data_IF_561327494088
#
_entry.id   IF_561327494088
#
_cell.length_a   1.000
_cell.length_b   1.000
_cell.length_c   1.000
_cell.angle_alpha   90.00
_cell.angle_beta   90.00
_cell.angle_gamma   90.00
#
_symmetry.space_group_name_H-M   'P 1'
#
loop_
_entity.id
_entity.type
_entity.pdbx_description
1 polymer ?
#
# COMPACT_ATOMS: atom_id res chain seq x y z
N UNK A 1 30.57 -19.84 -10.00
CA UNK A 1 31.01 -20.34 -11.15
C UNK A 1 31.56 -19.51 -12.23
N UNK A 2 33.09 -19.43 -12.15
CA UNK A 2 33.47 -17.83 -13.18
C UNK A 2 33.79 -18.59 -14.35
N UNK A 3 32.93 -18.01 -15.09
CA UNK A 3 33.34 -17.68 -16.92
C UNK A 3 34.71 -17.05 -17.64
N UNK A 4 35.58 -17.68 -17.89
CA UNK A 4 36.94 -17.21 -18.48
C UNK A 4 36.84 -16.06 -19.40
N UNK A 5 36.00 -15.91 -20.30
CA UNK A 5 35.44 -14.84 -21.19
C UNK A 5 35.01 -13.64 -20.97
N UNK A 6 34.43 -13.10 -19.89
CA UNK A 6 33.50 -12.04 -19.54
C UNK A 6 33.54 -11.87 -18.25
N UNK A 7 34.55 -10.65 -17.35
CA UNK A 7 34.52 -10.50 -16.10
C UNK A 7 33.81 -10.21 -15.85
N UNK A 8 32.54 -10.46 -16.01
CA UNK A 8 31.26 -10.15 -14.50
C UNK A 8 30.88 -11.20 -13.93
N UNK A 9 30.82 -10.90 -12.66
CA UNK A 9 30.36 -11.77 -11.52
C UNK A 9 28.79 -10.68 -11.35
N UNK A 10 28.13 -12.15 -11.93
CA UNK A 10 26.39 -12.13 -11.75
C UNK A 10 26.47 -12.35 -10.37
N UNK A 11 26.48 -11.38 -9.00
CA UNK A 11 25.69 -11.73 -8.10
C UNK A 11 24.17 -11.71 -8.10
N UNK A 12 23.63 -12.69 -7.83
CA UNK A 12 22.17 -13.40 -8.00
C UNK A 12 21.72 -12.54 -6.55
N UNK A 13 22.02 -11.85 -6.12
CA UNK A 13 21.57 -11.03 -5.18
C UNK A 13 20.85 -9.36 -5.61
N UNK A 14 20.70 -9.27 -6.97
CA UNK A 14 20.19 -8.22 -7.63
C UNK A 14 18.89 -8.24 -7.94
N UNK A 15 18.34 -9.77 -8.35
CA UNK A 15 17.08 -9.91 -8.00
C UNK A 15 16.22 -9.23 -6.71
N UNK A 16 15.97 -7.20 -6.83
CA UNK A 16 15.46 -7.03 -6.53
C UNK A 16 13.95 -7.05 -6.74
N UNK A 17 13.36 -8.00 -5.89
CA UNK A 17 12.09 -8.15 -5.88
C UNK A 17 11.51 -6.54 -5.44
N UNK A 18 11.30 -6.27 -6.18
CA UNK A 18 10.59 -4.69 -6.34
C UNK A 18 9.03 -5.40 -5.56
N UNK A 19 9.12 -5.84 -4.90
CA UNK A 19 8.04 -5.48 -4.04
C UNK A 19 7.77 -4.26 -3.59
N UNK A 20 7.25 -3.52 -4.79
CA UNK A 20 6.89 -2.01 -4.84
C UNK A 20 6.19 -1.28 -3.95
N UNK A 21 7.23 -0.99 -2.51
CA UNK A 21 7.26 -0.76 -1.51
C UNK A 21 5.91 0.58 -0.86
N UNK A 22 5.16 0.54 -1.04
CA UNK A 22 3.56 1.17 -0.70
C UNK A 22 3.89 1.77 0.37
N UNK A 23 4.52 3.42 0.38
CA UNK A 23 4.26 3.97 1.72
C UNK A 23 3.45 4.82 2.20
N UNK A 24 3.14 4.49 3.22
CA UNK A 24 2.18 5.59 3.74
C UNK A 24 2.47 7.41 3.76
N UNK A 25 1.04 7.92 3.92
CA UNK A 25 1.63 9.65 4.33
C UNK A 25 3.12 9.61 5.20
N UNK A 26 2.95 9.20 5.84
CA UNK A 26 4.53 9.29 6.86
C UNK A 26 5.35 8.14 6.66
N UNK A 27 6.06 7.72 5.47
CA UNK A 27 6.86 7.31 4.98
C UNK A 27 7.06 5.71 5.43
N UNK A 28 6.08 5.51 6.45
CA UNK A 28 5.88 3.63 6.63
C UNK A 28 5.74 2.91 5.77
N UNK A 29 6.20 1.42 5.18
CA UNK A 29 6.29 0.80 4.30
C UNK A 29 4.84 0.05 4.68
N UNK A 30 3.52 0.03 4.43
CA UNK A 30 2.94 -1.14 4.30
C UNK A 30 2.74 -2.12 3.54
N UNK A 31 2.27 -3.42 4.58
CA UNK A 31 2.40 -4.42 3.92
C UNK A 31 0.87 -5.34 3.75
N UNK A 32 0.53 -6.48 3.13
CA UNK A 32 -0.76 -6.96 3.29
C UNK A 32 -1.05 -7.82 4.58
N UNK A 33 -2.91 -7.42 4.81
CA UNK A 33 -3.43 -7.85 5.98
C UNK A 33 -3.05 -6.56 7.02
N UNK A 34 -2.41 -5.40 6.88
CA UNK A 34 -1.71 -4.38 7.84
C UNK A 34 -2.70 -3.61 7.96
N UNK A 35 -3.17 -2.38 8.96
CA UNK A 35 -3.78 -1.69 9.47
C UNK A 35 -3.38 -0.57 9.41
N UNK A 36 -4.55 0.62 8.81
CA UNK A 36 -4.08 1.82 8.15
C UNK A 36 -5.28 2.96 9.25
N UNK A 37 -5.06 3.93 9.68
CA UNK A 37 -6.19 5.20 9.50
C UNK A 37 -6.16 6.20 8.73
N UNK A 38 -7.11 6.66 8.14
CA UNK A 38 -7.68 7.50 7.57
C UNK A 38 -6.83 9.51 8.22
N UNK A 39 -5.97 9.68 7.29
CA UNK A 39 -5.63 11.12 8.02
C UNK A 39 -6.10 12.57 7.65
N UNK A 40 -7.12 12.38 6.82
CA UNK A 40 -8.03 13.12 6.14
C UNK A 40 -9.52 12.61 6.14
N UNK A 41 -10.83 13.61 6.33
CA UNK A 41 -11.98 13.21 5.60
C UNK A 41 -11.68 13.43 4.23
N UNK A 42 -12.41 12.27 3.81
CA UNK A 42 -12.76 11.61 2.52
C UNK A 42 -14.04 11.52 2.21
N UNK A 43 -14.73 12.48 1.36
CA UNK A 43 -16.02 12.22 0.93
C UNK A 43 -16.10 11.36 -0.31
N UNK A 44 -16.56 10.07 0.25
CA UNK A 44 -17.30 9.17 -1.02
C UNK A 44 -18.04 9.45 -2.26
N UNK A 45 -17.76 9.62 -3.56
CA UNK A 45 -19.06 9.99 -4.71
C UNK A 45 -20.02 8.93 -4.65
N UNK A 46 -20.80 9.27 -4.57
CA UNK A 46 -22.18 8.41 -4.80
C UNK A 46 -22.76 7.77 -3.53
N UNK A 47 -21.96 8.64 -2.10
CA UNK A 47 -22.53 7.93 -0.81
C UNK A 47 -22.36 9.22 -0.05
N UNK A 48 -23.74 9.35 0.61
CA UNK A 48 -23.76 10.76 1.61
C UNK A 48 -23.08 10.24 2.91
N UNK A 49 -22.58 9.54 3.07
CA UNK A 49 -21.67 9.19 3.99
C UNK A 49 -20.01 10.17 3.68
N UNK A 50 -19.29 10.40 4.94
CA UNK A 50 -18.09 10.58 4.80
C UNK A 50 -17.16 10.12 6.04
N UNK A 51 -15.90 9.62 5.15
CA UNK A 51 -14.86 8.31 6.06
C UNK A 51 -14.62 9.79 6.74
N UNK A 52 -14.46 9.72 8.27
CA UNK A 52 -13.47 10.71 8.83
C UNK A 52 -12.25 10.51 9.29
N UNK A 53 -11.78 11.33 9.67
CA UNK A 53 -9.98 11.75 9.86
C UNK A 53 -10.20 10.52 11.15
N UNK A 54 -9.52 9.52 11.33
CA UNK A 54 -9.40 9.22 12.20
C UNK A 54 -10.09 6.73 12.17
N UNK A 55 -10.49 7.24 11.10
CA UNK A 55 -11.31 5.92 10.03
C UNK A 55 -10.38 4.91 10.48
N UNK A 56 -10.29 3.48 11.16
CA UNK A 56 -9.55 2.40 11.03
C UNK A 56 -9.78 1.58 10.10
N UNK A 57 -8.93 1.06 9.58
CA UNK A 57 -9.18 0.10 8.59
C UNK A 57 -8.32 -1.20 8.47
N UNK A 58 -8.63 -2.46 9.11
CA UNK A 58 -8.12 -3.32 9.18
C UNK A 58 -8.27 -4.31 7.76
N UNK A 59 -6.80 -5.33 7.66
CA UNK A 59 -6.83 -6.19 6.79
C UNK A 59 -6.84 -5.38 5.20
N UNK A 60 -5.81 -4.53 5.12
CA UNK A 60 -5.83 -3.91 4.19
C UNK A 60 -4.96 -4.78 3.16
N UNK A 61 -5.34 -4.47 1.30
CA UNK A 61 -5.10 -5.83 0.56
C UNK A 61 -3.97 -4.34 -0.24
N UNK A 62 -2.62 -4.67 -0.76
CA UNK A 62 -1.74 -3.63 -1.53
C UNK A 62 -2.19 -4.38 -2.72
N UNK A 63 -2.10 -3.35 -3.52
CA UNK A 63 -2.37 -3.42 -5.33
C UNK A 63 -1.48 -2.58 -5.96
N UNK A 64 -1.01 -3.30 -7.18
CA UNK A 64 -0.43 -2.14 -8.04
C UNK A 64 -1.41 -1.59 -8.93
N UNK A 65 -1.34 0.20 -9.20
CA UNK A 65 -3.06 0.41 -9.70
C UNK A 65 -2.69 2.15 -9.07
N UNK A 66 -3.39 2.42 -10.02
CA UNK A 66 -4.11 4.23 -9.44
C UNK A 66 -4.27 4.29 -8.12
N UNK A 67 -4.87 3.25 -7.54
CA UNK A 67 -4.80 3.32 -6.41
C UNK A 67 -4.29 1.82 -5.52
N UNK A 68 -3.46 2.24 -4.05
CA UNK A 68 -2.29 1.29 -4.17
C UNK A 68 -2.74 -0.08 -2.61
N UNK A 69 -4.09 0.72 -2.40
CA UNK A 69 -4.76 0.43 -1.33
C UNK A 69 -5.97 -0.35 -1.56
N UNK A 70 -5.97 -1.53 -1.41
CA UNK A 70 -7.76 -2.51 -1.61
C UNK A 70 -8.25 -2.55 -0.33
N UNK A 71 -8.88 -2.43 0.50
CA UNK A 71 -9.72 -2.34 1.49
C UNK A 71 -10.77 -2.44 1.67
N UNK A 72 -11.38 -3.35 3.05
CA UNK A 72 -12.95 -3.34 2.95
C UNK A 72 -13.63 -3.04 4.78
N UNK A 73 -14.05 -2.12 4.53
CA UNK A 73 -14.64 -1.29 5.89
C UNK A 73 -15.89 -1.90 5.78
N UNK A 74 -16.13 -2.43 7.15
CA UNK A 74 -17.83 -3.09 7.18
C UNK A 74 -18.89 -2.23 7.11
N UNK A 75 -18.89 -1.19 7.49
CA UNK A 75 -19.81 0.09 7.10
C UNK A 75 -20.22 0.62 6.14
N UNK A 76 -19.10 0.53 5.06
CA UNK A 76 -19.28 1.16 4.09
C UNK A 76 -19.06 0.35 2.47
N UNK A 77 -18.70 -1.29 2.62
CA UNK A 77 -17.73 -2.12 2.04
C UNK A 77 -16.50 -1.98 1.26
N UNK A 78 -16.29 -2.39 0.29
CA UNK A 78 -15.08 -2.29 -0.32
C UNK A 78 -14.29 -0.99 -1.23
N UNK A 79 -13.27 -0.48 -0.27
CA UNK A 79 -13.07 0.68 -0.80
C UNK A 79 -11.79 0.57 -1.03
N UNK A 80 -11.26 1.78 -2.37
CA UNK A 80 -9.62 1.91 -2.99
C UNK A 80 -8.95 3.29 -2.41
N UNK A 81 -7.80 3.24 -1.66
CA UNK A 81 -7.81 4.37 -1.13
C UNK A 81 -5.80 4.55 -1.63
N UNK A 82 -5.63 5.79 -1.82
CA UNK A 82 -4.28 5.74 -1.94
C UNK A 82 -3.60 6.41 -0.60
N UNK A 83 -2.69 5.68 -0.53
CA UNK A 83 -1.17 5.65 0.71
C UNK A 83 -1.57 7.00 0.76
N UNK A 84 -1.47 8.23 0.42
CA UNK A 84 -1.10 9.55 0.72
C UNK A 84 -2.21 10.19 1.34
N UNK A 85 -3.39 9.18 2.18
CA UNK A 85 -4.43 9.72 2.61
C UNK A 85 -4.80 8.95 3.60
N UNK A 86 -3.63 7.61 4.00
CA UNK A 86 -3.73 6.79 5.05
C UNK A 86 -2.07 7.01 5.94
N UNK A 87 -2.26 6.42 7.57
CA UNK A 87 -1.27 6.05 7.87
C UNK A 87 -1.22 4.38 8.59
N UNK A 88 -0.35 4.17 8.25
CA UNK A 88 0.22 2.97 9.56
C UNK A 88 -0.23 3.06 11.01
N UNK A 89 -0.91 2.22 11.30
CA UNK A 89 -1.31 2.26 13.15
C UNK A 89 -0.62 1.25 13.84
#
# INVERSE_FOLDING_TARGET
MVCPECAYEFSVDDLDEKERVIKDANGNVLKDGDTVSVIKDLKIKGSQSVVKVGTKVKNIRLCDGDHDIDCKIPSFGGMKLKSEFVKKV
#
